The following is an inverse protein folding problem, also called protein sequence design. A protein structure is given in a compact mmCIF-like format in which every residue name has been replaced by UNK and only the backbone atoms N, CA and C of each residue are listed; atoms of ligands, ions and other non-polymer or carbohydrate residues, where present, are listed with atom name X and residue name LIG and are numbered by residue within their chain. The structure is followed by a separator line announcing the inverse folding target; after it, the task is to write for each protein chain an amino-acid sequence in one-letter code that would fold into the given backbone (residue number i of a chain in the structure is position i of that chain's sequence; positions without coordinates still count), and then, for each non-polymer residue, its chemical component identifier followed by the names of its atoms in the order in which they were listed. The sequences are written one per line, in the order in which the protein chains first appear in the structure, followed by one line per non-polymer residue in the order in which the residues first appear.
data_IF_968969684727
#
_entry.id   IF_968969684727
#
_cell.length_a   1.000
_cell.length_b   1.000
_cell.length_c   1.000
_cell.angle_alpha   90.00
_cell.angle_beta   90.00
_cell.angle_gamma   90.00
#
_symmetry.space_group_name_H-M   'P 1'
#
loop_
_entity.id
_entity.type
_entity.pdbx_description
1 polymer ?
#
# COMPACT_ATOMS: atom_id res chain seq x y z
N UNK A 1 -17.63 6.61 -13.89
CA UNK A 1 -17.38 5.22 -13.56
C UNK A 1 -18.12 4.53 -13.36
N UNK A 2 -17.99 3.23 -13.79
CA UNK A 2 -18.89 1.99 -13.23
C UNK A 2 -17.73 1.04 -12.50
N UNK A 3 -18.20 0.59 -11.26
CA UNK A 3 -17.43 -0.52 -10.98
C UNK A 3 -18.27 -1.88 -10.94
N UNK A 4 -17.87 -3.01 -11.03
CA UNK A 4 -18.56 -4.47 -10.99
C UNK A 4 -17.85 -5.54 -10.26
N UNK A 5 -17.28 -4.83 -9.10
CA UNK A 5 -17.16 -5.84 -8.01
C UNK A 5 -17.21 -5.30 -6.81
N UNK A 6 -18.53 -5.81 -5.87
CA UNK A 6 -19.09 -4.75 -5.11
C UNK A 6 -19.16 -5.74 -3.71
N UNK A 7 -19.09 -7.23 -3.75
CA UNK A 7 -19.61 -7.73 -2.41
C UNK A 7 -18.48 -8.43 -2.11
N UNK A 8 -16.99 -8.38 -3.03
CA UNK A 8 -15.51 -8.41 -2.77
C UNK A 8 -14.36 -7.21 -1.97
N UNK A 9 -13.67 -7.29 -1.15
CA UNK A 9 -13.49 -6.07 -1.26
C UNK A 9 -11.24 -6.37 -1.56
N UNK A 10 -11.07 -5.37 -2.27
CA UNK A 10 -9.26 -5.57 -2.81
C UNK A 10 -8.44 -5.22 -1.71
N UNK A 11 -7.51 -5.93 -1.40
CA UNK A 11 -6.61 -5.08 -0.66
C UNK A 11 -4.99 -5.35 -1.21
N UNK A 12 -4.16 -4.34 -1.16
CA UNK A 12 -2.97 -4.15 -1.84
C UNK A 12 -2.14 -4.10 -0.19
N UNK A 13 -1.47 -5.16 0.46
CA UNK A 13 -0.18 -4.99 0.65
C UNK A 13 0.97 -4.01 0.27
N UNK A 14 1.22 -3.53 1.58
CA UNK A 14 2.33 -2.42 1.39
C UNK A 14 3.90 -3.42 1.80
N UNK A 15 4.57 -2.76 0.66
CA UNK A 15 6.22 -3.46 0.69
C UNK A 15 6.87 -2.56 0.20
N UNK A 16 6.86 -1.15 0.23
CA UNK A 16 8.25 -0.42 -0.46
C UNK A 16 8.34 -0.40 -2.15
N UNK A 17 9.17 -0.84 -2.10
CA UNK A 17 9.39 -1.22 -3.43
C UNK A 17 8.90 -2.09 -4.25
N UNK A 18 8.66 -3.10 -3.13
CA UNK A 18 8.23 -4.59 -3.52
C UNK A 18 6.69 -4.10 -4.28
N UNK A 19 6.19 -3.43 -3.95
CA UNK A 19 4.62 -2.80 -4.45
C UNK A 19 4.75 -2.45 -6.00
N UNK A 20 6.12 -2.74 -6.55
CA UNK A 20 6.44 -2.69 -7.77
C UNK A 20 5.16 -4.04 -8.94
N UNK A 21 5.92 -4.84 -8.07
CA UNK A 21 4.89 -6.25 -8.21
C UNK A 21 3.63 -6.04 -8.46
N UNK A 22 3.48 -5.61 -7.22
CA UNK A 22 1.55 -5.38 -6.99
C UNK A 22 0.79 -4.41 -8.50
N UNK A 23 2.05 -3.07 -8.59
CA UNK A 23 1.67 -2.33 -9.86
C UNK A 23 1.37 -3.22 -11.31
N UNK A 24 2.49 -4.03 -11.45
CA UNK A 24 2.06 -4.91 -12.60
C UNK A 24 0.47 -5.73 -12.35
N UNK A 25 0.49 -6.31 -11.21
CA UNK A 25 -0.88 -6.79 -10.86
C UNK A 25 -2.33 -5.64 -11.45
N UNK A 26 -1.87 -4.67 -10.58
CA UNK A 26 -3.21 -3.84 -10.56
C UNK A 26 -3.37 -3.25 -11.81
N UNK A 27 -2.57 -2.89 -12.94
CA UNK A 27 -2.49 -2.71 -14.53
C UNK A 27 -3.10 -3.60 -14.92
N UNK A 28 -2.98 -5.01 -14.83
CA UNK A 28 -3.46 -6.21 -15.68
C UNK A 28 -5.34 -5.99 -15.22
N UNK A 29 -5.48 -6.10 -13.77
CA UNK A 29 -6.96 -5.90 -13.37
C UNK A 29 -7.78 -4.70 -14.38
N UNK A 30 -7.48 -3.23 -14.29
CA UNK A 30 -7.74 -2.58 -15.17
C UNK A 30 -7.70 -3.08 -16.74
N UNK A 31 -6.53 -3.30 -17.39
CA UNK A 31 -6.25 -3.49 -18.65
C UNK A 31 -8.25 -4.74 -18.74
N UNK A 32 -8.06 -5.72 -18.33
CA UNK A 32 -9.03 -6.50 -18.05
C UNK A 32 -10.58 -5.92 -17.56
N UNK A 33 -10.76 -4.61 -17.40
CA UNK A 33 -11.76 -3.95 -16.79
C UNK A 33 -12.55 -4.41 -15.77
N UNK A 34 -11.68 -5.11 -14.52
CA UNK A 34 -12.25 -5.57 -13.03
C UNK A 34 -11.91 -4.19 -12.31
N UNK A 35 -13.13 -4.18 -11.86
CA UNK A 35 -13.38 -2.72 -11.03
C UNK A 35 -14.19 -2.83 -9.72
N UNK A 36 -13.23 -3.12 -8.49
CA UNK A 36 -13.68 -3.47 -7.06
C UNK A 36 -14.19 -2.30 -6.50
N UNK A 37 -15.35 -2.28 -5.85
CA UNK A 37 -16.25 -0.99 -5.43
C UNK A 37 -15.31 -0.56 -3.92
N UNK A 38 -14.63 -1.45 -3.31
CA UNK A 38 -13.90 -1.02 -1.66
C UNK A 38 -12.56 -1.80 -1.97
N UNK A 39 -11.42 -0.70 -2.21
CA UNK A 39 -9.91 -0.83 -2.11
C UNK A 39 -9.40 -0.45 -0.69
N UNK A 40 -8.80 -1.53 -0.35
CA UNK A 40 -7.70 -1.01 0.68
C UNK A 40 -6.08 -1.20 0.49
N UNK A 41 -5.99 -0.22 0.83
CA UNK A 41 -4.07 0.17 1.29
C UNK A 41 -3.25 0.24 1.72
N UNK A 42 -2.48 -0.22 2.10
CA UNK A 42 -1.46 0.06 3.61
C UNK A 42 -0.08 0.58 3.00
N UNK A 43 0.62 1.67 3.27
CA UNK A 43 2.47 1.94 2.96
C UNK A 43 2.41 1.75 1.41
N UNK A 44 2.92 1.70 0.63
CA UNK A 44 3.09 1.60 -0.74
C UNK A 44 1.99 1.44 -1.66
N UNK A 45 1.43 0.24 -0.81
CA UNK A 45 0.04 -0.39 -1.55
C UNK A 45 -1.18 0.59 -1.44
N UNK A 46 -1.12 1.71 -0.70
CA UNK A 46 -1.90 3.10 -0.61
C UNK A 46 -1.56 3.18 -2.11
N UNK A 47 -0.87 3.67 -2.75
CA UNK A 47 -0.19 4.40 -3.70
C UNK A 47 -0.86 3.37 -5.05
N UNK A 48 -0.63 2.18 -4.86
CA UNK A 48 -1.18 1.11 -5.95
C UNK A 48 -3.03 1.18 -5.83
N UNK A 49 -3.51 1.74 -4.22
CA UNK A 49 -4.93 1.88 -4.43
C UNK A 49 -5.19 3.33 -5.41
N UNK A 50 -4.52 4.38 -4.72
CA UNK A 50 -5.40 5.55 -5.48
C UNK A 50 -5.23 5.49 -6.93
N UNK A 51 -4.00 4.99 -7.44
CA UNK A 51 -3.75 4.63 -8.89
C UNK A 51 -4.51 3.88 -9.58
N UNK A 52 -4.85 2.39 -9.08
CA UNK A 52 -6.05 1.91 -8.91
C UNK A 52 -7.31 2.39 -9.53
N UNK A 53 -7.97 3.14 -8.32
CA UNK A 53 -9.21 3.44 -8.07
C UNK A 53 -9.03 5.05 -9.39
N UNK A 54 -8.27 5.68 -9.51
CA UNK A 54 -8.42 6.64 -10.87
C UNK A 54 -7.89 6.11 -12.19
N UNK A 55 -8.07 4.83 -12.00
CA UNK A 55 -7.60 3.75 -13.66
C UNK A 55 -6.97 4.61 -14.11
N UNK A 56 -5.77 4.92 -13.98
CA UNK A 56 -4.86 5.84 -14.53
C UNK A 56 -3.81 4.59 -14.90
N UNK A 57 -3.62 3.89 -16.26
CA UNK A 57 -2.82 2.46 -16.30
C UNK A 57 -1.42 2.77 -16.59
N UNK A 58 -1.01 4.28 -17.16
CA UNK A 58 0.68 4.63 -16.96
C UNK A 58 0.93 4.48 -15.56
N UNK A 59 0.22 5.45 -14.60
CA UNK A 59 0.50 6.07 -13.40
C UNK A 59 0.85 4.95 -12.49
N UNK A 60 0.25 4.15 -12.46
CA UNK A 60 -0.13 3.08 -11.64
C UNK A 60 1.38 1.96 -11.60
N UNK A 61 2.00 2.17 -13.18
CA UNK A 61 3.03 1.41 -13.08
C UNK A 61 4.44 2.28 -13.22
N UNK A 62 4.56 3.61 -13.27
CA UNK A 62 5.20 4.11 -13.51
C UNK A 62 6.06 4.68 -12.29
N UNK A 63 4.56 4.96 -11.18
CA UNK A 63 4.77 5.27 -10.15
C UNK A 63 6.14 4.38 -8.80
N UNK A 64 6.06 3.14 -9.27
CA UNK A 64 6.85 2.44 -8.74
C UNK A 64 8.18 2.28 -9.95
N UNK A 65 7.97 2.85 -11.01
CA UNK A 65 9.17 2.29 -12.12
C UNK A 65 10.05 3.31 -12.27
N UNK A 66 10.48 3.89 -13.61
CA UNK A 66 11.62 4.56 -13.57
C UNK A 66 11.59 5.97 -13.09
N UNK A 67 10.19 6.49 -12.44
CA UNK A 67 10.12 7.58 -11.68
C UNK A 67 11.06 7.40 -10.03
N UNK A 68 10.58 6.05 -9.47
CA UNK A 68 11.30 5.89 -8.24
C UNK A 68 12.95 5.81 -8.34
N UNK A 69 13.71 5.17 -9.12
CA UNK A 69 14.98 4.71 -9.59
C UNK A 69 15.29 6.48 -9.52
N UNK A 70 14.60 7.37 -9.70
CA UNK A 70 15.18 9.01 -9.95
C UNK A 70 16.21 9.31 -8.58
N UNK A 71 17.46 10.11 -8.64
CA UNK A 71 18.15 10.80 -7.31
C UNK A 71 17.11 11.92 -6.81
N UNK A 72 16.44 12.37 -7.14
CA UNK A 72 15.06 13.56 -6.49
C UNK A 72 14.21 12.56 -5.76
N UNK A 73 13.80 11.41 -6.19
CA UNK A 73 13.11 10.68 -5.74
C UNK A 73 13.64 9.83 -4.32
N UNK A 74 14.61 10.00 -4.03
CA UNK A 74 15.10 9.15 -3.04
C UNK A 74 16.57 8.78 -3.40
N UNK A 75 17.55 9.19 -2.67
CA UNK A 75 19.22 8.62 -2.00
C UNK A 75 19.75 9.33 -0.78
N UNK A 76 20.88 8.70 -0.61
CA UNK A 76 21.92 9.46 0.55
C UNK A 76 21.89 10.98 0.48
N UNK A 77 21.98 11.13 -0.43
CA UNK A 77 21.80 13.03 -0.94
C UNK A 77 20.55 13.41 0.21
N UNK A 78 19.45 13.44 -0.55
CA UNK A 78 18.21 13.39 -0.19
C UNK A 78 18.03 12.96 1.25
N UNK A 79 18.70 12.13 1.81
CA UNK A 79 19.04 11.88 3.44
C UNK A 79 19.56 12.60 4.64
N UNK A 80 20.42 13.00 4.05
CA UNK A 80 21.63 14.29 4.60
C UNK A 80 21.17 15.44 4.31
N UNK A 81 19.44 16.06 3.72
CA UNK A 81 19.36 16.78 3.47
C UNK A 81 17.91 17.47 4.20
N UNK A 82 17.88 16.34 5.16
CA UNK A 82 16.75 15.84 5.92
C UNK A 82 15.36 15.99 5.03
N UNK A 83 15.39 15.47 4.21
CA UNK A 83 14.28 14.72 2.97
C UNK A 83 13.73 13.33 3.33
N UNK A 84 14.84 12.63 3.87
CA UNK A 84 14.50 11.21 4.10
C UNK A 84 15.07 10.72 2.93
N UNK A 85 15.85 8.92 3.32
CA UNK A 85 15.53 8.47 2.62
C UNK A 85 14.81 8.09 0.86
N UNK A 86 13.46 7.91 1.15
CA UNK A 86 12.40 8.42 0.23
C UNK A 86 11.66 9.92 0.59
N UNK A 87 12.41 10.65 -0.77
CA UNK A 87 11.89 12.21 -0.48
C UNK A 87 10.22 12.62 -0.59
N UNK A 88 9.51 12.56 0.60
CA UNK A 88 8.52 12.11 0.61
C UNK A 88 7.62 13.90 -0.06
N UNK A 89 8.20 14.58 0.19
CA UNK A 89 8.10 16.00 -0.02
C UNK A 89 8.07 16.34 -1.61
N UNK A 90 8.85 15.85 -2.68
CA UNK A 90 8.97 15.19 -3.95
C UNK A 90 7.76 14.27 -4.66
N UNK A 91 7.83 13.12 -4.15
CA UNK A 91 7.08 12.20 -4.14
C UNK A 91 5.54 12.25 -4.25
N UNK A 92 5.40 12.76 -2.86
CA UNK A 92 3.62 13.18 -2.58
C UNK A 92 3.42 14.19 -2.54
N UNK A 93 4.19 15.53 -3.76
CA UNK A 93 3.82 16.69 -3.25
C UNK A 93 3.98 17.04 -4.86
N UNK A 94 5.33 17.46 -5.27
CA UNK A 94 5.99 18.47 -6.43
C UNK A 94 5.85 17.54 -7.83
N UNK A 95 6.37 16.37 -7.48
CA UNK A 95 5.76 15.52 -8.96
C UNK A 95 4.34 15.08 -8.95
N UNK A 96 3.90 14.73 -8.15
CA UNK A 96 2.16 14.15 -8.40
C UNK A 96 1.43 15.29 -8.57
N UNK A 97 1.47 16.69 -8.24
CA UNK A 97 0.60 17.46 -8.19
C UNK A 97 0.62 18.58 -9.78
N UNK A 98 -0.63 18.77 -10.34
CA UNK A 98 -0.43 19.39 -11.73
C UNK A 98 0.52 19.96 -12.20
N UNK A 99 1.13 19.53 -13.59
CA UNK A 99 2.78 20.03 -14.19
C UNK A 99 3.80 19.35 -13.50
N UNK A 100 4.17 18.72 -12.32
CA UNK A 100 4.61 17.44 -11.62
C UNK A 100 5.00 16.39 -13.27
N UNK A 101 6.47 15.98 -12.45
CA UNK A 101 7.14 14.61 -13.05
C UNK A 101 5.86 13.42 -13.11
N UNK A 102 5.02 13.06 -12.41
CA UNK A 102 3.97 12.05 -12.24
C UNK A 102 3.14 12.65 -12.16
N UNK A 103 1.93 13.45 -12.41
CA UNK A 103 0.37 14.26 -12.15
C UNK A 103 -0.18 13.11 -11.76
N UNK A 104 -0.93 13.38 -10.49
CA UNK A 104 -2.09 12.45 -9.98
C UNK A 104 -2.95 13.01 -10.97
N UNK A 105 -4.14 11.90 -11.13
CA UNK A 105 -5.84 12.20 -11.72
C UNK A 105 -6.23 12.38 -10.58
N UNK A 106 -6.68 13.39 -9.78
CA UNK A 106 -7.72 13.62 -9.22
C UNK A 106 -8.97 13.80 -8.95
N UNK A 107 -9.25 14.03 -10.31
CA UNK A 107 -11.06 14.36 -10.61
C UNK A 107 -11.32 13.19 -10.97
N UNK A 108 -10.46 11.91 -11.67
CA UNK A 108 -10.42 10.38 -12.27
C UNK A 108 -10.72 9.48 -11.11
N UNK A 109 -10.18 10.07 -9.74
CA UNK A 109 -9.87 9.78 -8.73
C UNK A 109 -11.18 9.54 -7.71
N UNK A 110 -11.75 10.84 -7.48
CA UNK A 110 -12.78 11.55 -6.85
C UNK A 110 -14.20 10.87 -7.83
N UNK A 111 -14.38 10.92 -9.35
CA UNK A 111 -15.59 10.77 -9.84
C UNK A 111 -15.46 9.29 -9.83
N UNK A 112 -14.67 8.29 -9.29
CA UNK A 112 -14.92 7.08 -8.99
C UNK A 112 -15.68 7.02 -7.89
N UNK A 113 -16.94 5.83 -7.99
CA UNK A 113 -17.65 5.88 -6.92
C UNK A 113 -17.09 4.71 -6.09
N UNK A 114 -15.80 3.95 -6.31
CA UNK A 114 -15.11 3.32 -5.10
C UNK A 114 -14.98 3.64 -3.80
N UNK A 115 -14.70 2.90 -3.03
CA UNK A 115 -14.63 3.30 -1.22
C UNK A 115 -13.08 3.33 -1.02
N UNK A 116 -12.69 4.04 -0.92
CA UNK A 116 -11.04 3.35 -0.36
C UNK A 116 -10.16 3.73 0.91
N UNK A 117 -10.27 3.11 1.94
CA UNK A 117 -9.59 3.00 3.03
C UNK A 117 -7.78 2.61 2.98
N UNK A 118 -7.81 3.91 3.35
CA UNK A 118 -5.64 3.95 3.60
C UNK A 118 -5.60 4.13 4.91
N UNK A 119 -5.24 2.79 5.85
CA UNK A 119 -4.48 2.76 7.84
C UNK A 119 -3.38 3.58 7.55
N UNK A 120 -3.46 4.60 8.44
CA UNK A 120 -2.09 5.37 9.10
C UNK A 120 -2.02 4.61 10.54
N UNK A 121 -0.88 5.24 11.29
CA UNK A 121 -0.63 5.09 12.89
C UNK A 121 -0.48 6.66 13.00
N UNK A 122 -1.39 6.95 14.37
CA UNK A 122 -1.00 8.52 15.54
C UNK A 122 -0.05 7.97 15.93
N UNK A 123 1.31 9.03 16.17
CA UNK A 123 2.35 8.60 17.08
C UNK A 123 1.96 9.00 18.45
N UNK A 124 1.34 9.92 18.67
CA UNK A 124 0.92 10.64 20.13
C UNK A 124 -0.32 9.61 20.75
N UNK A 125 -1.01 9.15 19.97
CA UNK A 125 -2.63 8.86 20.70
C UNK A 125 -2.37 7.35 20.37
N UNK A 126 -1.53 6.64 19.62
CA UNK A 126 -1.08 5.62 19.80
C UNK A 126 -2.65 4.38 19.07
N UNK A 127 -3.36 5.11 18.11
CA UNK A 127 -4.37 5.37 17.18
C UNK A 127 -4.38 4.76 16.01
N UNK A 128 -5.21 3.48 15.73
CA UNK A 128 -4.87 3.17 14.08
C UNK A 128 -5.66 4.31 13.49
N UNK A 129 -5.91 4.64 12.08
CA UNK A 129 -6.31 5.70 11.56
C UNK A 129 -7.03 4.97 10.38
N UNK A 130 -7.95 5.40 9.57
CA UNK A 130 -8.87 5.17 8.81
C UNK A 130 -9.09 6.23 7.94
N UNK A 131 -7.97 6.79 7.14
CA UNK A 131 -8.76 7.79 6.03
C UNK A 131 -9.53 6.91 4.70
N UNK A 132 -10.46 7.80 4.10
CA UNK A 132 -11.12 7.49 3.37
C UNK A 132 -11.67 8.10 2.35
N UNK A 133 -12.43 8.11 1.48
CA UNK A 133 -12.49 9.55 0.06
C UNK A 133 -13.10 10.77 1.10
N UNK A 134 -13.68 11.09 2.27
CA UNK A 134 -14.28 11.57 3.12
C UNK A 134 -13.00 12.76 3.60
N UNK A 135 -11.81 11.85 3.81
CA UNK A 135 -10.78 12.70 4.27
C UNK A 135 -9.53 13.82 3.08
N UNK A 136 -10.29 13.10 1.93
CA UNK A 136 -9.43 13.86 1.02
C UNK A 136 -10.02 14.70 -0.07
N UNK A 137 -10.17 15.75 0.82
CA UNK A 137 -11.22 16.91 -0.10
C UNK A 137 -10.57 17.58 -1.31
N UNK A 138 -9.31 17.52 -1.15
CA UNK A 138 -8.59 18.17 -2.15
C UNK A 138 -7.24 16.92 -2.79
N UNK A 139 -6.65 17.59 -3.63
CA UNK A 139 -5.41 16.63 -4.16
C UNK A 139 -4.56 16.44 -2.98
N UNK A 140 -3.68 17.25 -2.44
CA UNK A 140 -3.10 17.66 -1.21
C UNK A 140 -3.08 16.76 -0.26
N UNK A 141 -4.82 16.87 0.23
CA UNK A 141 -4.97 16.26 1.38
C UNK A 141 -4.99 14.24 0.79
N UNK A 142 -5.11 14.12 -0.31
CA UNK A 142 -5.30 12.82 -0.96
C UNK A 142 -3.84 12.28 -0.62
N UNK A 143 -2.71 13.05 -1.20
CA UNK A 143 -1.09 12.83 -1.51
C UNK A 143 -1.08 12.83 0.09
N UNK A 144 -1.34 13.43 1.20
CA UNK A 144 -1.07 13.28 2.97
C UNK A 144 -1.51 12.13 3.21
N UNK A 145 -2.90 11.74 3.01
CA UNK A 145 -3.26 10.88 3.34
C UNK A 145 -2.21 9.48 3.08
N UNK A 146 -2.24 9.39 1.31
CA UNK A 146 -1.18 8.20 0.83
C UNK A 146 0.28 8.35 1.86
N UNK A 147 0.86 9.36 2.01
CA UNK A 147 2.09 9.76 2.66
C UNK A 147 2.47 9.43 3.77
N UNK A 148 1.11 9.82 4.74
CA UNK A 148 0.82 9.26 6.30
C UNK A 148 1.00 7.90 6.44
N UNK A 149 0.44 7.12 5.72
CA UNK A 149 0.01 5.21 4.94
C UNK A 149 1.75 5.49 5.04
N UNK A 150 2.27 5.61 3.91
CA UNK A 150 4.33 5.16 3.97
C UNK A 150 5.14 5.92 4.53
N UNK A 151 4.86 6.28 5.43
CA UNK A 151 6.10 7.12 6.12
C UNK A 151 6.76 6.19 7.16
N UNK A 152 7.77 5.36 6.95
CA UNK A 152 8.52 4.99 7.88
C UNK A 152 9.71 5.55 8.62
N UNK A 153 9.35 5.47 9.97
CA UNK A 153 10.43 6.25 10.56
C UNK A 153 11.80 5.75 10.48
N UNK A 154 12.49 7.52 10.55
CA UNK A 154 14.23 7.54 10.24
C UNK A 154 14.32 7.57 8.51
N UNK A 155 13.51 6.86 7.93
CA UNK A 155 13.25 6.99 6.33
C UNK A 155 12.45 8.28 5.83
N UNK A 156 11.57 8.68 6.00
CA UNK A 156 10.61 9.64 5.92
C UNK A 156 10.54 10.68 7.19
N UNK A 157 10.66 11.85 7.06
CA UNK A 157 9.90 13.15 7.70
C UNK A 157 7.99 12.56 7.87
N UNK A 158 7.81 12.14 9.29
CA UNK A 158 6.13 12.15 9.42
C UNK A 158 5.55 13.75 8.90
N UNK A 159 4.31 13.30 8.06
CA UNK A 159 3.24 13.82 7.91
C UNK A 159 2.44 14.59 8.91
N UNK A 160 1.81 16.21 9.13
CA UNK A 160 0.71 15.96 9.82
C UNK A 160 -0.18 16.03 8.97
N UNK A 161 -1.45 15.27 9.24
CA UNK A 161 -2.90 15.37 8.75
C UNK A 161 -3.88 15.50 9.64
N UNK A 162 -4.66 16.37 9.34
CA UNK A 162 -5.66 16.85 10.48
C UNK A 162 -5.13 16.92 12.09
N UNK A 163 -3.70 17.52 12.10
CA UNK A 163 -3.59 17.53 13.31
C UNK A 163 -2.96 16.59 13.99
N UNK A 164 -2.78 15.38 13.31
CA UNK A 164 -1.88 13.85 13.91
C UNK A 164 -0.44 13.46 13.11
N UNK A 165 0.02 13.69 13.86
CA UNK A 165 1.19 13.32 13.59
C UNK A 165 1.27 11.61 12.94
N UNK A 166 1.55 11.57 11.99
CA UNK A 166 1.41 10.35 11.23
C UNK A 166 2.45 9.15 10.99
N UNK A 167 2.40 7.70 10.81
CA UNK A 167 3.45 6.40 10.99
C UNK A 167 2.81 6.10 9.61
N UNK A 168 3.63 4.56 9.19
CA UNK A 168 2.90 3.94 7.77
C UNK A 168 1.79 2.99 8.69
N UNK A 169 0.67 2.89 7.80
CA UNK A 169 -0.13 1.90 8.11
C UNK A 169 0.12 0.46 8.69
N UNK A 170 1.23 0.43 8.68
CA UNK A 170 2.15 -1.11 8.55
C UNK A 170 2.53 -1.53 10.68
N UNK A 171 2.02 0.03 11.26
CA UNK A 171 1.70 -0.08 12.66
C UNK A 171 0.74 -0.27 13.26
N UNK A 172 -0.23 -0.12 12.56
CA UNK A 172 -1.75 -0.35 13.02
C UNK A 172 -1.92 -2.17 13.50
N UNK A 173 -3.22 -2.36 14.04
CA UNK A 173 -3.59 -3.49 14.01
C UNK A 173 -3.09 -4.79 13.81
N UNK A 174 -3.07 -4.50 12.09
CA UNK A 174 -3.13 -5.75 11.57
C UNK A 174 -1.59 -6.08 11.49
N UNK A 175 -0.44 -5.07 11.67
CA UNK A 175 0.78 -4.98 11.01
C UNK A 175 1.04 -4.93 9.89
N UNK A 176 -0.03 -4.33 9.07
CA UNK A 176 0.08 -3.98 7.91
C UNK A 176 -1.07 -4.80 6.62
N UNK A 177 -1.79 -5.24 6.98
CA UNK A 177 -2.64 -5.95 6.83
C UNK A 177 -3.97 -6.17 7.31
N UNK A 178 -4.88 -5.32 7.17
CA UNK A 178 -6.33 -4.47 7.77
C UNK A 178 -7.42 -5.36 7.71
N UNK A 179 -6.80 -6.92 7.67
CA UNK A 179 -8.35 -7.83 7.21
C UNK A 179 -9.26 -7.74 8.86
N UNK A 180 -9.10 -7.38 9.97
CA UNK A 180 -9.55 -6.89 10.39
C UNK A 180 -11.27 -5.84 10.21
N UNK A 181 -10.35 -4.21 9.71
CA UNK A 181 -11.25 -3.24 9.02
C UNK A 181 -11.98 -3.67 8.08
N UNK A 182 -11.69 -5.32 6.84
CA UNK A 182 -12.61 -4.93 5.80
C UNK A 182 -13.06 -6.20 6.76
N UNK A 183 -13.40 -6.77 7.34
CA UNK A 183 -14.82 -7.43 7.99
C UNK A 183 -15.44 -6.88 8.86
N UNK A 184 -14.99 -5.86 9.28
CA UNK A 184 -15.91 -5.16 10.47
C UNK A 184 -16.56 -4.12 9.61
N UNK A 185 -15.98 -3.43 8.10
CA UNK A 185 -16.72 -2.86 7.27
C UNK A 185 -17.75 -3.68 6.26
N UNK A 186 -17.91 -4.91 6.93
CA UNK A 186 -18.76 -6.06 6.33
C UNK A 186 -18.76 -6.64 5.55
N UNK A 187 -17.83 -6.88 4.83
CA UNK A 187 -16.65 -7.78 3.91
C UNK A 187 -16.71 -9.01 4.73
N UNK A 188 -17.43 -9.96 3.51
CA UNK A 188 -17.49 -11.55 3.99
C UNK A 188 -16.36 -12.39 2.82
N UNK A 189 -15.84 -11.27 1.76
CA UNK A 189 -14.72 -12.06 1.10
C UNK A 189 -13.77 -11.05 0.57
N UNK A 190 -12.52 -11.28 0.09
CA UNK A 190 -11.63 -10.69 -0.23
C UNK A 190 -10.79 -11.28 -0.83
N UNK A 191 -10.04 -10.19 -1.74
CA UNK A 191 -8.67 -10.36 -2.89
C UNK A 191 -7.50 -10.05 -2.30
N UNK A 192 -6.63 -10.56 -2.15
CA UNK A 192 -5.38 -10.03 -0.94
C UNK A 192 -4.04 -10.09 -2.09
N UNK A 193 -3.61 -8.92 -2.46
CA UNK A 193 -2.69 -8.96 -3.58
C UNK A 193 -1.08 -8.57 -2.31
N UNK A 194 -0.44 -9.34 -2.13
CA UNK A 194 0.25 -9.76 -1.35
C UNK A 194 2.27 -9.18 -2.27
N UNK A 195 2.77 -8.60 -1.28
CA UNK A 195 4.37 -8.46 -1.63
C UNK A 195 5.10 -9.48 -1.24
N UNK A 196 4.81 -10.81 -0.73
CA UNK A 196 5.43 -11.17 -0.13
C UNK A 196 5.18 -12.59 -0.79
N UNK A 197 6.23 -14.02 -0.63
CA UNK A 197 5.92 -15.28 -0.81
C UNK A 197 5.10 -16.10 -0.04
N UNK A 198 4.46 -17.28 -0.46
CA UNK A 198 3.54 -17.99 0.71
C UNK A 198 4.47 -18.32 1.77
N UNK A 199 3.60 -18.16 2.79
CA UNK A 199 4.49 -18.69 4.00
C UNK A 199 5.45 -17.31 4.92
N UNK A 200 5.90 -16.45 3.92
CA UNK A 200 6.74 -15.31 4.71
C UNK A 200 5.99 -15.09 6.07
N UNK A 201 6.59 -14.65 7.19
CA UNK A 201 6.90 -14.34 8.42
C UNK A 201 8.07 -13.41 8.67
N UNK A 202 7.39 -12.00 9.32
CA UNK A 202 9.00 -11.50 10.13
C UNK A 202 9.66 -12.03 10.95
N UNK A 203 11.17 -11.95 10.92
CA UNK A 203 11.74 -11.95 11.96
C UNK A 203 11.65 -11.40 13.24
N UNK A 204 12.19 -11.13 14.44
CA UNK A 204 12.45 -10.72 15.48
C UNK A 204 12.77 -9.06 15.30
N UNK A 205 12.44 -8.06 16.18
CA UNK A 205 12.63 -6.84 15.86
C UNK A 205 14.34 -6.48 16.20
N UNK A 206 14.95 -5.71 15.85
CA UNK A 206 16.29 -5.35 15.61
C UNK A 206 16.35 -4.93 16.55
N UNK A 207 17.71 -5.04 17.83
CA UNK A 207 18.31 -4.33 19.01
C UNK A 207 17.83 -2.87 19.03
N UNK A 208 18.29 -2.19 17.73
CA UNK A 208 18.26 -0.87 17.14
C UNK A 208 16.97 -0.15 17.50
N UNK A 209 15.98 -0.94 16.92
CA UNK A 209 14.20 -0.70 16.88
C UNK A 209 14.08 -0.15 18.53
N UNK A 210 14.55 -0.78 19.42
CA UNK A 210 14.48 -0.97 21.09
C UNK A 210 15.08 0.33 21.67
N UNK A 211 16.01 0.97 20.81
CA UNK A 211 16.53 2.55 21.43
C UNK A 211 15.42 3.67 20.86
N UNK A 212 14.31 3.30 19.49
CA UNK A 212 14.16 4.50 19.39
C UNK A 212 12.74 5.22 19.99
N UNK A 213 12.17 5.91 19.57
CA UNK A 213 11.09 6.72 20.63
C UNK A 213 11.35 6.41 21.66
N UNK A 214 12.23 7.05 22.65
CA UNK A 214 12.53 7.08 24.01
C UNK A 214 11.07 7.73 24.62
N UNK A 215 10.81 8.96 24.09
CA UNK A 215 9.69 9.75 24.49
C UNK A 215 8.50 9.42 24.03
N UNK A 216 8.13 8.67 23.27
CA UNK A 216 6.95 8.31 22.40
C UNK A 216 6.48 6.63 22.85
N UNK A 217 6.15 6.51 24.31
CA UNK A 217 5.88 4.96 24.01
C UNK A 217 5.02 4.27 23.64
N UNK A 218 3.60 4.73 22.98
CA UNK A 218 2.57 4.30 22.32
C UNK A 218 3.56 4.03 20.86
N UNK A 219 4.23 5.00 20.28
CA UNK A 219 4.92 4.29 18.96
C UNK A 219 5.77 3.38 19.19
N UNK A 220 6.45 3.59 20.02
CA UNK A 220 7.96 2.29 20.59
C UNK A 220 7.13 0.88 20.54
N UNK A 221 6.22 0.76 21.56
CA UNK A 221 5.21 -0.27 21.73
C UNK A 221 4.63 -0.95 20.41
N UNK A 222 4.18 0.13 19.49
CA UNK A 222 3.81 -0.29 17.96
C UNK A 222 4.80 -0.92 17.37
N UNK A 223 5.87 -0.41 17.41
CA UNK A 223 6.79 -0.60 16.73
C UNK A 223 7.45 -1.96 17.17
N UNK A 224 7.58 -2.49 18.44
CA UNK A 224 8.31 -3.37 18.69
C UNK A 224 7.56 -4.94 18.49
N UNK A 225 5.80 -4.49 18.43
CA UNK A 225 4.86 -5.23 18.23
C UNK A 225 4.91 -5.67 17.11
N UNK A 226 4.94 -4.98 15.98
CA UNK A 226 4.70 -4.56 14.73
C UNK A 226 5.00 -6.11 13.59
N UNK A 227 6.25 -6.92 14.16
CA UNK A 227 6.55 -8.29 13.58
C UNK A 227 5.56 -9.46 14.26
N UNK A 228 5.29 -9.36 15.33
CA UNK A 228 4.62 -10.51 15.91
C UNK A 228 3.11 -10.30 15.40
N UNK A 229 2.52 -8.73 15.70
CA UNK A 229 0.83 -8.71 14.85
C UNK A 229 0.99 -8.90 13.62
N UNK A 230 1.92 -9.08 12.47
CA UNK A 230 1.81 -9.10 11.41
C UNK A 230 1.99 -10.70 10.98
N UNK A 231 2.58 -11.37 11.40
CA UNK A 231 3.08 -12.80 12.11
C UNK A 231 1.58 -13.70 11.68
N UNK A 232 1.00 -12.90 13.47
CA UNK A 232 -0.66 -13.44 13.88
C UNK A 232 -1.74 -12.92 12.79
N UNK A 233 -1.57 -12.20 11.59
CA UNK A 233 -2.73 -11.74 10.87
C UNK A 233 -2.58 -12.72 9.15
N UNK A 234 -1.03 -13.09 9.03
CA UNK A 234 -0.73 -13.61 7.94
C UNK A 234 -1.17 -15.57 8.57
N UNK A 235 -1.22 -15.42 9.94
CA UNK A 235 -1.40 -17.04 10.18
C UNK A 235 -3.37 -16.93 9.98
N UNK A 236 -4.03 -15.65 10.27
CA UNK A 236 -4.96 -15.51 10.09
C UNK A 236 -5.66 -15.57 8.68
N UNK A 237 -4.76 -14.85 8.26
CA UNK A 237 -5.11 -14.59 6.52
C UNK A 237 -4.88 -16.35 6.07
N UNK A 238 -4.07 -16.94 6.16
CA UNK A 238 -3.83 -18.30 5.75
C UNK A 238 -5.29 -19.38 6.20
N UNK A 239 -5.84 -19.03 7.33
CA UNK A 239 -7.32 -19.63 8.06
C UNK A 239 -7.91 -18.82 7.11
N UNK A 240 -8.02 -17.89 6.82
CA UNK A 240 -9.26 -17.19 5.84
C UNK A 240 -9.05 -17.76 4.48
N UNK A 241 -7.96 -17.89 3.94
CA UNK A 241 -7.96 -18.72 2.80
C UNK A 241 -8.06 -19.90 2.65
N UNK A 242 -7.84 -20.69 3.72
CA UNK A 242 -8.58 -22.19 3.63
C UNK A 242 -9.83 -22.81 3.60
N UNK A 243 -10.89 -20.99 4.26
CA UNK A 243 -11.93 -21.09 4.47
C UNK A 243 -12.48 -20.67 3.16
N UNK A 244 -12.11 -20.18 2.23
CA UNK A 244 -12.60 -19.81 0.88
C UNK A 244 -13.05 -18.12 1.07
N UNK A 245 -12.44 -17.32 2.29
CA UNK A 245 -13.15 -16.20 2.65
C UNK A 245 -12.06 -15.16 2.08
N UNK A 246 -10.47 -15.72 1.65
CA UNK A 246 -10.12 -14.95 1.25
C UNK A 246 -9.02 -15.94 0.14
N UNK A 247 -9.12 -14.83 -0.72
CA UNK A 247 -8.46 -15.25 -2.40
C UNK A 247 -6.59 -14.47 -2.12
N UNK A 248 -6.11 -15.31 -1.97
CA UNK A 248 -4.14 -14.55 -1.59
C UNK A 248 -3.81 -14.86 -2.96
N UNK A 249 -3.15 -13.33 -3.49
CA UNK A 249 -2.33 -13.74 -4.72
C UNK A 249 -1.10 -13.25 -3.93
N UNK A 250 0.02 -13.95 -3.62
CA UNK A 250 1.46 -14.28 -3.54
C UNK A 250 2.46 -13.64 -4.74
N UNK A 251 3.30 -12.79 -4.16
CA UNK A 251 4.53 -12.31 -5.06
C UNK A 251 5.60 -13.56 -5.64
N UNK A 252 5.17 -14.55 -6.11
CA UNK A 252 6.37 -15.98 -6.45
C UNK A 252 7.57 -15.52 -6.93
N UNK A 253 7.66 -14.76 -8.25
CA UNK A 253 9.18 -14.27 -8.57
C UNK A 253 9.62 -12.88 -7.95
N UNK A 254 9.16 -12.62 -6.81
CA UNK A 254 9.16 -11.35 -6.48
C UNK A 254 10.74 -11.22 -6.24
N UNK A 255 12.14 -10.18 -6.56
CA UNK A 255 13.34 -10.35 -6.55
C UNK A 255 13.85 -8.93 -5.92
N UNK A 256 12.74 -8.26 -5.68
CA UNK A 256 13.27 -6.56 -5.06
C UNK A 256 12.93 -6.75 -3.61
N UNK A 257 14.33 -5.58 -2.93
CA UNK A 257 14.29 -6.05 -1.31
C UNK A 257 13.09 -4.02 -1.20
N UNK A 258 12.65 -3.86 -0.12
CA UNK A 258 12.01 -2.31 0.08
C UNK A 258 12.63 -1.27 -0.04
N UNK A 259 13.67 -0.98 0.04
CA UNK A 259 15.14 -0.19 -0.27
C UNK A 259 15.51 -0.13 -1.70
N UNK A 260 15.52 -1.02 -3.06
CA UNK A 260 16.06 -0.62 -4.34
C UNK A 260 15.96 0.20 -4.68
N UNK A 261 16.36 0.79 -6.22
CA UNK A 261 16.60 1.53 -6.57
C UNK A 261 16.99 1.20 -8.04
N UNK A 262 17.07 0.36 -8.28
CA UNK A 262 17.47 -0.16 -9.83
C UNK A 262 15.99 -0.05 -10.88
N UNK A 263 15.92 0.34 -11.24
CA UNK A 263 15.02 0.70 -12.53
C UNK A 263 14.91 -0.60 -13.36
N UNK A 264 15.68 -1.33 -13.72
CA UNK A 264 15.53 -2.51 -14.47
C UNK A 264 14.92 -4.02 -13.65
N UNK A 265 15.18 -3.88 -12.21
CA UNK A 265 14.80 -4.58 -11.22
C UNK A 265 13.53 -3.73 -11.12
N UNK A 266 12.84 -3.01 -10.81
CA UNK A 266 11.53 -2.80 -10.77
C UNK A 266 10.72 -2.82 -12.42
N UNK A 267 11.33 -2.39 -13.15
CA UNK A 267 10.59 -2.87 -14.63
C UNK A 267 10.04 -4.56 -14.45
N UNK A 268 12.00 -5.46 -13.92
CA UNK A 268 10.92 -6.41 -14.44
C UNK A 268 10.33 -7.11 -12.84
N UNK A 269 10.16 -6.82 -11.67
CA UNK A 269 8.94 -7.41 -10.73
C UNK A 269 7.92 -6.16 -11.20
N UNK A 270 7.73 -5.60 -12.29
CA UNK A 270 5.88 -5.09 -12.67
C UNK A 270 5.55 -6.35 -13.85
N UNK A 271 6.78 -6.44 -14.87
CA UNK A 271 6.48 -7.75 -15.79
C UNK A 271 6.14 -9.15 -14.89
N UNK A 272 7.17 -9.34 -14.02
CA UNK A 272 6.87 -10.51 -12.96
C UNK A 272 5.42 -10.49 -12.50
N UNK A 273 4.90 -9.59 -11.57
CA UNK A 273 3.36 -9.21 -11.27
C UNK A 273 2.71 -9.37 -12.68
N UNK A 274 2.34 -8.62 -13.25
CA UNK A 274 1.74 -8.73 -14.82
C UNK A 274 1.87 -10.46 -15.34
N UNK A 275 3.09 -10.74 -15.63
CA UNK A 275 2.45 -12.28 -16.23
C UNK A 275 2.22 -13.21 -15.48
N UNK A 276 2.27 -13.01 -14.17
CA UNK A 276 1.66 -14.04 -12.76
C UNK A 276 0.26 -14.06 -12.36
N UNK A 277 -0.58 -12.22 -12.41
CA UNK A 277 -1.79 -12.53 -12.84
C UNK A 277 -2.64 -12.91 -13.65
N UNK A 278 -1.64 -12.71 -15.18
CA UNK A 278 -2.43 -12.61 -16.16
C UNK A 278 -2.45 -14.36 -16.62
N UNK A 279 -1.23 -15.66 -16.11
CA UNK A 279 -1.60 -16.79 -15.88
C UNK A 279 -2.76 -17.24 -14.81
N UNK A 280 -2.90 -16.66 -13.75
CA UNK A 280 -3.75 -17.11 -12.33
C UNK A 280 -5.00 -16.11 -12.48
N UNK A 281 -5.11 -15.92 -13.38
CA UNK A 281 -6.72 -14.45 -13.57
C UNK A 281 -7.96 -15.43 -13.65
N UNK A 282 -7.70 -16.38 -14.24
CA UNK A 282 -9.30 -16.90 -14.37
C UNK A 282 -9.61 -17.88 -12.60
N UNK A 283 -8.70 -18.09 -11.82
CA UNK A 283 -8.81 -18.89 -10.77
C UNK A 283 -9.30 -17.73 -10.04
N UNK A 284 -8.95 -16.01 -9.98
CA UNK A 284 -9.42 -15.01 -9.11
C UNK A 284 -10.80 -14.66 -9.57
N UNK A 285 -10.96 -14.90 -11.06
CA UNK A 285 -12.37 -14.47 -11.36
C UNK A 285 -12.90 -15.42 -11.08
N UNK A 286 -12.99 -16.27 -10.93
CA UNK A 286 -14.05 -17.54 -10.37
C UNK A 286 -14.12 -17.57 -9.30
N UNK A 287 -13.17 -17.17 -8.24
CA UNK A 287 -13.33 -16.71 -7.07
C UNK A 287 -14.36 -15.44 -6.28
N UNK A 288 -13.80 -14.15 -7.50
CA UNK A 288 -14.80 -13.18 -7.21
C UNK A 288 -16.02 -13.60 -7.96
N UNK A 289 -16.42 -13.91 -8.74
CA UNK A 289 -17.94 -14.55 -9.49
C UNK A 289 -18.64 -15.72 -8.57
N UNK A 290 -18.09 -16.19 -7.63
CA UNK A 290 -18.97 -16.84 -6.82
C UNK A 290 -19.18 -16.19 -5.76
N UNK A 291 -18.93 -14.88 -5.16
CA UNK A 291 -19.15 -13.92 -4.12
C UNK A 291 -19.89 -12.70 -4.86
N UNK A 292 -20.17 -12.58 -5.90
CA UNK A 292 -21.56 -11.68 -6.72
C UNK A 292 -22.77 -12.05 -6.94
#
# INVERSE_FOLDING_TARGET
MENNVFKTALLFEGGSMRDAYSAGVARYLLEQGVYFDNVYGVSAGSSNTVNYVSRDLDRVVDSFGDFMAQPIAGSWKTFLQGKGMFNAAYIYGDASLPGGDLPFDYEAFMANPAKVTIPSFDRDTGKDIYFTKADMGTIEDTLDCVRASSTIPFFMPPPTVQGMVCYDGGFAIGGGLPLKKIMDDGFQRMVVIRTRKRGYRKGAPSALMKLLFPTKPLMRRAMLTRNERYNKTCDWLDQLEAKGIAYVFYAEDLTLEGTERDAALFKQNIESGYKQIKRDFGGMMSYIEAGE
#
